data_IF_093663127129
#
_entry.id   IF_093663127129
#
_cell.length_a   1.000
_cell.length_b   1.000
_cell.length_c   1.000
_cell.angle_alpha   90.00
_cell.angle_beta   90.00
_cell.angle_gamma   90.00
#
_symmetry.space_group_name_H-M   'P 1'
#
loop_
_entity.id
_entity.type
_entity.pdbx_description
1 polymer ?
#
# COMPACT_ATOMS: atom_id res chain seq x y z
N UNK A 1 5.99 -66.59 -7.70
CA UNK A 1 6.69 -65.04 -8.45
C UNK A 1 5.10 -64.47 -8.12
N UNK A 2 5.01 -63.48 -6.94
CA UNK A 2 3.81 -62.32 -6.51
C UNK A 2 4.19 -61.16 -6.73
N UNK A 3 3.68 -60.38 -7.40
CA UNK A 3 3.80 -58.90 -7.11
C UNK A 3 3.33 -57.86 -6.06
N UNK A 4 4.43 -57.51 -5.30
CA UNK A 4 3.68 -56.62 -4.74
C UNK A 4 3.63 -55.35 -5.11
N UNK A 5 2.60 -54.66 -5.71
CA UNK A 5 2.17 -53.64 -6.09
C UNK A 5 2.12 -52.69 -4.78
N UNK A 6 2.90 -51.48 -5.22
CA UNK A 6 3.43 -50.36 -4.31
C UNK A 6 2.07 -49.59 -4.46
N UNK A 7 1.74 -49.51 -3.26
CA UNK A 7 0.55 -48.28 -3.23
C UNK A 7 1.10 -47.45 -2.46
N UNK A 8 1.91 -46.34 -2.54
CA UNK A 8 2.38 -45.09 -1.67
C UNK A 8 2.98 -44.19 -2.63
N UNK A 9 1.77 -43.63 -3.44
CA UNK A 9 1.99 -42.38 -4.05
C UNK A 9 0.91 -41.52 -4.04
N UNK A 10 -0.47 -41.70 -3.50
CA UNK A 10 -1.60 -40.80 -3.69
C UNK A 10 -1.63 -39.69 -2.44
N UNK A 11 -1.11 -39.77 -0.93
CA UNK A 11 -1.54 -38.98 -0.04
C UNK A 11 -0.70 -37.04 0.07
N UNK A 12 0.72 -37.20 -0.98
CA UNK A 12 1.16 -35.85 -0.99
C UNK A 12 0.60 -35.31 -1.44
N UNK A 13 -0.54 -35.07 -2.39
CA UNK A 13 -1.60 -34.18 -3.65
C UNK A 13 -2.48 -33.97 -3.12
N UNK A 14 -2.98 -34.71 -2.12
CA UNK A 14 -3.88 -34.05 -1.41
C UNK A 14 -4.01 -32.88 -0.29
N UNK A 15 -2.28 -33.06 0.33
CA UNK A 15 -2.39 -31.86 1.13
C UNK A 15 -1.98 -30.62 0.79
N UNK A 16 -1.17 -30.69 -0.53
CA UNK A 16 -0.79 -29.59 -1.24
C UNK A 16 -2.58 -29.09 -1.30
N UNK A 17 -3.09 -29.23 -2.51
CA UNK A 17 -4.30 -28.69 -2.58
C UNK A 17 -5.28 -28.60 -1.76
N UNK A 18 -5.41 -29.01 -0.19
CA UNK A 18 -6.28 -28.58 0.62
C UNK A 18 -5.62 -27.29 1.16
N UNK A 19 -4.43 -27.22 1.18
CA UNK A 19 -3.88 -25.53 1.86
C UNK A 19 -3.67 -24.94 0.55
N UNK A 20 -3.44 -25.02 -0.57
CA UNK A 20 -3.85 -23.93 -1.82
C UNK A 20 -5.28 -23.41 -1.54
N UNK A 21 -6.07 -24.29 -1.05
CA UNK A 21 -7.42 -23.79 -1.39
C UNK A 21 -7.85 -22.91 0.08
N UNK A 22 -7.24 -23.36 0.93
CA UNK A 22 -7.34 -22.73 2.65
C UNK A 22 -7.05 -21.09 2.15
N UNK A 23 -5.80 -21.23 1.60
CA UNK A 23 -5.01 -19.62 1.10
C UNK A 23 -5.58 -18.94 0.23
N UNK A 24 -6.34 -19.55 -0.53
CA UNK A 24 -6.68 -19.27 -1.30
C UNK A 24 -8.54 -18.59 -1.25
N UNK A 25 -9.16 -18.77 0.07
CA UNK A 25 -10.28 -18.59 1.10
C UNK A 25 -9.46 -17.58 1.49
N UNK A 26 -8.56 -17.68 2.26
CA UNK A 26 -8.05 -16.36 2.89
C UNK A 26 -7.69 -15.21 2.23
N UNK A 27 -6.68 -15.32 1.18
CA UNK A 27 -6.91 -13.88 0.23
C UNK A 27 -7.99 -13.89 -0.24
N UNK A 28 -9.21 -14.24 -0.47
CA UNK A 28 -10.25 -13.69 -0.94
C UNK A 28 -11.19 -13.16 0.25
N UNK A 29 -11.47 -13.40 0.93
CA UNK A 29 -11.76 -13.02 2.93
C UNK A 29 -10.73 -11.32 2.74
N UNK A 30 -9.00 -11.12 2.95
CA UNK A 30 -8.39 -10.22 2.77
C UNK A 30 -9.02 -9.49 1.95
N UNK A 31 -8.91 -9.23 0.97
CA UNK A 31 -9.14 -8.72 -0.33
C UNK A 31 -10.62 -7.90 -0.37
N UNK A 32 -11.76 -8.96 0.42
CA UNK A 32 -13.44 -7.79 0.32
C UNK A 32 -13.32 -6.94 1.87
N UNK A 33 -12.01 -6.94 2.52
CA UNK A 33 -11.65 -5.70 3.53
C UNK A 33 -11.76 -4.52 2.71
N UNK A 34 -11.07 -4.39 1.64
CA UNK A 34 -11.25 -3.05 1.10
C UNK A 34 -12.18 -3.14 0.03
N UNK A 35 -12.25 -1.44 -0.09
CA UNK A 35 -13.11 -0.72 -1.52
C UNK A 35 -12.64 -1.02 -2.39
N UNK A 36 -12.77 -1.47 -3.41
CA UNK A 36 -12.48 -1.20 -4.92
C UNK A 36 -12.78 0.19 -5.42
N UNK A 37 -11.42 0.93 -5.20
CA UNK A 37 -11.56 2.18 -5.92
C UNK A 37 -10.54 2.11 -7.69
N UNK A 38 -12.07 2.41 -8.92
CA UNK A 38 -10.88 3.07 -10.22
C UNK A 38 -9.81 3.92 -9.75
N UNK A 39 -9.16 3.81 -10.22
CA UNK A 39 -7.90 4.95 -9.90
C UNK A 39 -7.92 5.99 -10.26
N UNK A 40 -8.95 6.81 -10.87
CA UNK A 40 -9.07 7.91 -11.68
C UNK A 40 -9.23 8.92 -10.55
N UNK A 41 -7.95 9.71 -10.27
CA UNK A 41 -7.52 10.84 -9.17
C UNK A 41 -8.00 10.43 -8.06
N UNK A 42 -7.04 9.33 -7.74
CA UNK A 42 -7.20 9.25 -5.71
C UNK A 42 -6.10 10.08 -5.46
N UNK A 43 -6.23 10.85 -4.62
CA UNK A 43 -4.68 11.46 -3.11
C UNK A 43 -5.02 11.29 -2.11
N UNK A 44 -3.87 10.58 -1.77
CA UNK A 44 -3.73 9.78 -0.56
C UNK A 44 -2.76 10.88 0.23
N UNK A 45 -3.35 11.78 1.49
CA UNK A 45 -1.98 12.35 2.43
C UNK A 45 -2.78 11.67 3.76
N UNK A 46 -1.34 11.94 4.52
CA UNK A 46 -1.51 11.37 6.26
C UNK A 46 -1.81 12.10 6.93
N UNK A 47 -2.77 12.54 7.62
CA UNK A 47 -2.85 13.54 9.20
C UNK A 47 -1.42 13.06 9.72
N UNK A 48 -0.91 14.08 10.36
CA UNK A 48 -0.19 14.23 11.68
C UNK A 48 -0.88 13.47 12.96
N UNK A 49 -1.60 13.80 12.76
CA UNK A 49 -2.58 13.78 14.47
C UNK A 49 -2.58 12.45 15.03
N UNK A 50 -2.41 11.86 15.92
CA UNK A 50 -3.23 10.47 16.06
C UNK A 50 -4.47 10.21 16.00
N UNK A 51 -5.42 11.01 16.20
CA UNK A 51 -6.32 11.21 16.10
C UNK A 51 -7.32 11.68 14.67
N UNK A 52 -7.99 10.50 14.02
CA UNK A 52 -8.30 11.26 12.47
C UNK A 52 -9.87 12.36 12.65
N UNK A 53 -9.49 13.42 11.24
CA UNK A 53 -10.72 13.99 11.50
C UNK A 53 -11.47 13.23 11.28
N UNK A 54 -13.03 14.03 11.76
CA UNK A 54 -14.59 13.07 11.50
C UNK A 54 -15.07 12.82 9.58
N UNK A 55 -14.19 13.22 8.91
CA UNK A 55 -14.34 13.39 7.95
C UNK A 55 -13.55 12.81 6.72
N UNK A 56 -12.60 12.26 7.28
CA UNK A 56 -11.29 11.20 6.99
C UNK A 56 -11.79 10.50 6.12
N UNK A 57 -11.23 10.94 4.60
CA UNK A 57 -11.57 9.54 4.03
C UNK A 57 -10.79 8.56 3.85
N UNK A 58 -10.11 8.38 4.24
CA UNK A 58 -9.00 7.15 4.34
C UNK A 58 -8.78 7.04 5.61
N UNK A 59 -9.74 6.50 5.97
CA UNK A 59 -10.05 5.31 7.43
C UNK A 59 -9.93 4.32 7.31
N UNK A 60 -10.79 3.06 6.49
CA UNK A 60 -10.08 1.88 6.16
C UNK A 60 -10.41 1.29 7.24
N UNK A 61 -10.57 -0.22 7.02
CA UNK A 61 -11.54 -1.65 8.07
C UNK A 61 -10.01 -2.07 8.94
N UNK A 62 -9.95 -1.88 9.83
CA UNK A 62 -8.92 -2.85 11.04
C UNK A 62 -9.09 -4.28 10.18
N UNK A 63 -7.82 -4.42 10.10
CA UNK A 63 -6.85 -5.82 9.98
C UNK A 63 -7.27 -6.41 10.96
N UNK A 64 -7.72 -7.70 10.86
CA UNK A 64 -8.10 -8.94 11.95
C UNK A 64 -6.72 -9.39 12.25
N UNK A 65 -6.59 -10.14 13.21
CA UNK A 65 -5.43 -11.01 13.99
C UNK A 65 -5.44 -12.35 13.26
N UNK A 66 -6.79 -12.87 12.45
CA UNK A 66 -6.73 -13.48 11.30
C UNK A 66 -5.90 -13.65 10.49
N UNK A 67 -5.53 -12.47 9.57
CA UNK A 67 -5.22 -11.81 8.36
C UNK A 67 -3.70 -11.69 8.43
N UNK A 68 -2.51 -11.88 10.10
CA UNK A 68 -1.69 -11.84 10.21
C UNK A 68 -0.26 -12.64 9.45
N UNK A 69 -0.94 -13.70 9.11
CA UNK A 69 0.14 -14.48 8.46
C UNK A 69 0.23 -14.40 7.13
N UNK A 70 -0.89 -13.34 6.68
CA UNK A 70 -0.48 -12.94 5.13
C UNK A 70 0.58 -11.66 4.79
N UNK A 71 1.12 -11.60 5.81
CA UNK A 71 2.33 -10.48 6.35
C UNK A 71 3.37 -11.51 6.87
N UNK A 72 4.77 -10.69 5.86
CA UNK A 72 5.75 -11.42 6.23
C UNK A 72 6.80 -10.27 6.97
N UNK A 73 7.73 -10.81 7.54
CA UNK A 73 9.19 -10.13 7.74
C UNK A 73 8.63 -8.93 9.35
N UNK A 74 8.73 -7.54 8.58
CA UNK A 74 9.05 -6.75 10.59
C UNK A 74 7.54 -6.13 10.13
N UNK A 75 6.55 -6.28 9.40
CA UNK A 75 5.09 -6.19 8.69
C UNK A 75 4.26 -7.13 9.99
N UNK A 76 4.56 -8.40 10.02
CA UNK A 76 3.96 -9.24 10.72
C UNK A 76 4.38 -9.11 12.16
N UNK A 77 5.70 -8.94 12.28
CA UNK A 77 6.26 -8.93 13.68
C UNK A 77 5.36 -7.52 14.17
N UNK A 78 5.52 -6.75 13.49
CA UNK A 78 4.50 -5.25 14.26
C UNK A 78 3.21 -5.50 15.00
N UNK A 79 2.52 -6.58 13.86
CA UNK A 79 1.28 -6.82 14.06
C UNK A 79 1.10 -7.51 15.56
N UNK A 80 2.03 -8.77 15.68
CA UNK A 80 2.11 -9.81 16.41
C UNK A 80 2.20 -8.95 17.56
N UNK A 81 3.25 -7.67 17.69
CA UNK A 81 3.69 -7.13 18.77
C UNK A 81 2.34 -5.72 19.42
N UNK A 82 1.38 -6.16 18.50
CA UNK A 82 -0.19 -5.10 18.67
C UNK A 82 0.08 -3.77 17.76
N UNK A 83 0.72 -3.53 17.03
CA UNK A 83 0.24 -2.66 15.66
C UNK A 83 -0.79 -2.68 15.50
N UNK A 84 -1.76 -1.70 14.99
CA UNK A 84 -2.96 -1.86 13.78
C UNK A 84 -2.73 -1.18 12.66
N UNK A 85 -3.24 -2.72 11.71
CA UNK A 85 -3.29 -1.89 10.04
C UNK A 85 -4.71 -1.32 9.83
N UNK A 86 -5.16 -0.87 9.16
CA UNK A 86 -6.11 -0.84 8.26
C UNK A 86 -6.23 -0.67 7.09
N UNK A 87 -7.43 -1.78 6.49
CA UNK A 87 -7.13 -1.52 5.00
C UNK A 87 -8.00 -0.39 4.62
N UNK A 88 -7.62 -0.03 3.50
CA UNK A 88 -7.81 1.16 3.10
C UNK A 88 -8.70 1.06 2.05
N UNK A 89 -7.71 1.28 0.34
CA UNK A 89 -8.43 0.82 -0.69
C UNK A 89 -7.47 -0.08 -1.73
N UNK A 90 -8.50 -0.88 -2.30
CA UNK A 90 -7.43 -1.77 -3.36
C UNK A 90 -7.23 -0.89 -4.60
N UNK A 91 -6.29 -1.14 -5.63
CA UNK A 91 -5.89 -0.37 -6.94
C UNK A 91 -6.16 -1.82 -7.80
N UNK A 92 -6.38 -2.18 -8.63
CA UNK A 92 -6.69 -2.19 -10.09
C UNK A 92 -5.92 -2.34 -10.72
N UNK A 93 -4.32 -3.28 -11.29
CA UNK A 93 -3.06 -2.45 -11.65
C UNK A 93 -3.08 -3.99 -12.81
N UNK A 94 -4.03 -3.89 -13.82
CA UNK A 94 -3.92 -5.02 -14.96
C UNK A 94 -4.83 -5.84 -14.50
N UNK A 95 -3.88 -7.06 -14.64
CA UNK A 95 -4.89 -8.12 -13.58
C UNK A 95 -3.90 -8.29 -12.45
N UNK A 96 -3.47 -7.24 -12.10
CA UNK A 96 -3.42 -7.60 -10.37
C UNK A 96 -3.79 -6.39 -9.58
N UNK A 97 -4.27 -7.34 -8.57
CA UNK A 97 -4.73 -6.13 -7.06
C UNK A 97 -3.45 -5.49 -6.72
N UNK A 98 -3.66 -4.66 -6.03
CA UNK A 98 -2.58 -4.14 -5.27
C UNK A 98 -3.31 -3.24 -3.78
N UNK A 99 -2.55 -3.14 -2.70
CA UNK A 99 -3.87 -2.96 -1.72
C UNK A 99 -2.85 -1.77 -0.42
N UNK A 100 -3.66 -0.83 -0.49
CA UNK A 100 -2.96 0.18 0.15
C UNK A 100 -3.86 0.59 1.73
N UNK A 101 -2.81 0.56 2.73
CA UNK A 101 -2.41 -0.52 3.98
C UNK A 101 -1.95 0.76 4.49
N UNK A 102 -2.92 1.57 5.66
CA UNK A 102 -2.82 2.19 6.25
C UNK A 102 -2.47 1.57 7.93
N UNK A 103 -1.11 1.89 8.35
CA UNK A 103 0.01 1.62 9.80
C UNK A 103 0.70 2.29 9.95
N UNK A 104 0.89 2.54 11.64
CA UNK A 104 1.94 3.57 12.23
C UNK A 104 3.05 2.60 11.93
N UNK A 105 3.80 3.73 11.58
CA UNK A 105 5.60 4.04 11.59
C UNK A 105 6.52 4.82 12.25
N UNK A 106 7.53 4.62 12.18
CA UNK A 106 8.76 6.15 12.93
C UNK A 106 7.93 7.25 11.49
N UNK A 107 7.40 7.50 10.87
CA UNK A 107 6.91 8.17 9.80
C UNK A 107 5.69 9.06 10.27
N UNK A 108 4.88 8.35 11.53
CA UNK A 108 3.81 9.07 11.86
C UNK A 108 2.77 8.27 11.95
N UNK A 109 1.94 8.05 12.71
CA UNK A 109 1.12 7.31 13.29
C UNK A 109 0.26 6.78 12.10
N UNK A 110 -0.15 7.63 10.94
CA UNK A 110 -0.96 7.26 10.07
C UNK A 110 0.05 7.26 8.53
N UNK A 111 0.89 6.25 8.44
CA UNK A 111 1.82 6.02 7.14
C UNK A 111 0.97 4.72 6.13
N UNK A 112 0.58 4.89 4.97
CA UNK A 112 0.47 4.66 3.73
C UNK A 112 1.47 3.93 2.92
N UNK A 113 1.00 2.68 2.79
CA UNK A 113 1.92 1.86 1.96
C UNK A 113 1.06 1.10 0.58
N UNK A 114 1.67 0.68 -0.15
CA UNK A 114 1.14 -0.17 -1.28
C UNK A 114 1.43 -1.49 -0.76
N UNK A 115 0.86 -2.63 -0.49
CA UNK A 115 1.11 -4.15 -0.72
C UNK A 115 0.50 -4.91 -2.22
N UNK A 116 1.59 -6.14 -2.02
CA UNK A 116 1.13 -6.53 -3.13
C UNK A 116 1.25 -7.92 -2.92
N UNK A 117 0.49 -8.94 -3.42
CA UNK A 117 0.39 -10.38 -3.49
C UNK A 117 2.12 -10.78 -4.03
N UNK A 118 3.32 -11.74 -3.53
CA UNK A 118 4.34 -12.13 -3.75
C UNK A 118 4.34 -13.50 -3.43
N UNK A 119 4.06 -14.32 -4.46
CA UNK A 119 3.59 -16.00 -4.26
C UNK A 119 2.48 -16.03 -2.82
N UNK A 120 3.11 -16.16 -1.56
CA UNK A 120 1.93 -16.40 -0.67
C UNK A 120 1.77 -15.51 0.13
N UNK A 121 2.24 -14.15 0.19
CA UNK A 121 2.39 -13.30 1.06
C UNK A 121 2.58 -12.11 0.60
N UNK A 122 1.95 -10.68 1.60
CA UNK A 122 1.67 -9.18 1.11
C UNK A 122 3.35 -9.25 1.42
N UNK A 123 3.65 -8.42 0.58
CA UNK A 123 4.52 -7.47 0.58
C UNK A 123 4.77 -5.78 0.35
N UNK A 124 5.40 -4.90 0.87
CA UNK A 124 5.00 -3.61 1.20
C UNK A 124 6.08 -3.35 -0.42
N UNK A 125 5.17 -2.65 -1.46
CA UNK A 125 5.79 -2.45 -3.01
C UNK A 125 6.55 -0.93 -2.69
N UNK A 126 5.58 0.23 -2.32
CA UNK A 126 6.15 1.30 -1.98
C UNK A 126 5.22 2.15 -0.92
N UNK A 127 6.04 3.10 -0.59
CA UNK A 127 5.37 3.98 0.52
C UNK A 127 4.96 5.23 -0.20
N UNK A 128 3.18 5.25 -0.17
CA UNK A 128 2.82 6.42 -0.46
C UNK A 128 2.79 7.78 0.07
N UNK A 129 2.09 7.50 1.52
CA UNK A 129 2.44 8.82 2.55
C UNK A 129 2.42 8.59 3.72
N UNK A 130 2.78 9.77 4.18
CA UNK A 130 2.97 9.79 5.71
C UNK A 130 3.21 12.04 5.98
N UNK A 131 3.04 11.43 7.51
CA UNK A 131 3.15 12.71 8.03
C UNK A 131 3.97 12.80 9.04
N UNK A 132 5.24 13.27 9.70
CA UNK A 132 5.81 13.74 10.93
C UNK A 132 6.59 15.13 11.51
N UNK A 133 6.72 15.45 12.34
CA UNK A 133 7.34 16.82 12.99
C UNK A 133 8.87 15.77 14.10
N UNK A 134 10.36 16.52 13.34
CA UNK A 134 11.22 16.22 14.33
C UNK A 134 12.39 16.74 13.98
N UNK A 135 13.32 17.57 14.74
CA UNK A 135 14.35 18.54 14.84
C UNK A 135 13.69 19.83 14.43
N UNK A 136 12.81 19.95 14.88
CA UNK A 136 11.88 21.55 14.33
C UNK A 136 11.77 21.70 12.84
N UNK A 137 11.63 20.05 12.30
CA UNK A 137 10.80 20.52 10.70
C UNK A 137 9.40 19.24 11.01
N UNK A 138 8.68 20.00 9.79
CA UNK A 138 7.71 18.56 9.46
C UNK A 138 7.61 18.05 8.07
N UNK A 139 8.25 16.47 8.69
CA UNK A 139 7.77 16.01 6.65
C UNK A 139 7.27 15.29 6.52
N UNK A 140 6.18 15.67 5.16
CA UNK A 140 5.02 15.51 4.60
C UNK A 140 5.52 14.74 3.14
N UNK A 141 4.55 13.51 3.16
CA UNK A 141 4.52 12.94 1.28
C UNK A 141 2.98 12.81 1.56
N UNK A 142 2.73 13.03 -0.10
CA UNK A 142 1.32 13.19 -0.27
C UNK A 142 1.72 11.72 -1.29
N UNK A 143 0.72 11.29 -2.26
CA UNK A 143 0.88 10.98 -3.27
C UNK A 143 -0.49 10.75 -3.71
N UNK A 144 -0.49 11.00 -5.50
CA UNK A 144 -1.28 10.35 -6.16
C UNK A 144 -1.07 9.19 -7.13
N UNK A 145 -2.86 8.63 -7.47
CA UNK A 145 -2.42 7.42 -8.10
C UNK A 145 -3.63 8.34 -9.70
N UNK A 146 -2.81 7.97 -11.00
CA UNK A 146 -3.34 8.09 -12.11
C UNK A 146 -2.88 7.45 -12.93
N UNK A 147 -3.71 7.46 -14.04
CA UNK A 147 -3.43 6.78 -15.64
C UNK A 147 -2.19 8.13 -16.34
N UNK A 148 -1.03 8.45 -16.22
CA UNK A 148 -0.53 9.47 -16.50
C UNK A 148 0.26 9.48 -18.05
N UNK A 149 0.43 8.00 -18.49
CA UNK A 149 0.99 7.72 -19.82
C UNK A 149 -0.29 7.33 -21.03
N UNK A 150 -1.55 7.17 -20.64
CA UNK A 150 -2.75 7.02 -21.74
C UNK A 150 -2.51 5.24 -21.25
N UNK A 151 -2.03 4.28 -20.99
CA UNK A 151 -1.94 2.98 -21.14
C UNK A 151 -2.83 1.74 -19.90
N UNK A 152 -4.01 3.08 -19.62
CA UNK A 152 -4.72 2.56 -18.51
C UNK A 152 -4.36 2.11 -17.08
N UNK A 153 -3.13 1.84 -16.89
CA UNK A 153 -2.25 1.11 -15.60
C UNK A 153 -2.06 2.63 -14.38
N UNK A 154 -2.57 2.13 -13.54
CA UNK A 154 -2.17 2.46 -12.19
C UNK A 154 -0.82 3.53 -12.41
N UNK A 155 -0.72 5.04 -12.92
CA UNK A 155 1.03 5.81 -12.49
C UNK A 155 0.70 6.10 -10.64
N UNK A 156 2.17 6.43 -10.25
CA UNK A 156 1.98 7.10 -8.96
C UNK A 156 2.98 8.34 -9.07
N UNK A 157 2.55 9.47 -8.53
CA UNK A 157 2.84 10.85 -8.65
C UNK A 157 3.24 10.38 -7.02
N UNK A 158 4.50 10.82 -6.28
CA UNK A 158 4.52 11.30 -5.38
C UNK A 158 5.37 12.47 -4.95
N UNK A 159 4.92 13.29 -4.03
CA UNK A 159 5.35 14.92 -3.81
C UNK A 159 5.54 14.69 -1.89
N UNK A 160 7.00 14.84 -2.25
CA UNK A 160 7.38 15.41 -0.76
C UNK A 160 7.80 16.59 -0.43
N UNK A 161 7.35 17.48 0.58
CA UNK A 161 7.88 18.45 1.36
C UNK A 161 8.56 18.41 2.46
N UNK A 162 9.47 19.46 2.68
CA UNK A 162 10.02 19.37 4.72
C UNK A 162 9.44 21.32 4.61
N UNK A 163 9.11 21.55 6.06
CA UNK A 163 8.59 22.70 5.91
C UNK A 163 8.58 23.27 7.65
N UNK A 164 8.99 24.90 7.70
CA UNK A 164 9.07 25.06 9.21
C UNK A 164 7.41 24.80 9.73
N UNK A 165 7.28 23.96 11.21
CA UNK A 165 6.21 23.97 12.09
C UNK A 165 5.82 25.92 12.38
N UNK A 166 4.11 25.87 11.99
CA UNK A 166 3.29 26.59 11.95
C UNK A 166 3.84 27.52 11.17
N UNK A 167 4.47 28.18 10.60
CA UNK A 167 4.76 28.87 9.59
C UNK A 167 4.20 27.87 7.87
N UNK A 168 4.43 26.91 7.72
CA UNK A 168 4.31 25.90 6.57
C UNK A 168 5.24 26.20 5.69
N UNK A 169 6.22 27.61 6.17
CA UNK A 169 7.48 27.74 4.88
C UNK A 169 7.82 26.44 4.49
N UNK A 170 7.82 26.68 3.47
CA UNK A 170 8.56 25.14 2.37
C UNK A 170 10.07 25.36 2.12
N UNK A 171 10.63 24.68 2.79
CA UNK A 171 12.20 24.48 3.02
C UNK A 171 13.20 23.89 1.78
N UNK A 172 12.56 22.36 1.58
CA UNK A 172 12.30 21.82 0.18
C UNK A 172 11.49 21.15 -0.19
N UNK A 173 11.59 20.98 -1.40
CA UNK A 173 10.62 20.44 -2.39
C UNK A 173 10.96 18.89 -3.13
N UNK A 174 10.33 17.74 -3.05
CA UNK A 174 10.92 16.96 -4.15
C UNK A 174 9.31 16.24 -4.61
N UNK A 175 9.58 16.01 -6.00
CA UNK A 175 8.42 15.04 -6.70
C UNK A 175 9.72 13.77 -7.49
N UNK A 176 8.22 12.49 -7.33
CA UNK A 176 8.99 11.70 -8.15
C UNK A 176 7.52 10.83 -8.53
N UNK A 177 7.88 10.52 -9.76
CA UNK A 177 6.91 9.61 -10.63
C UNK A 177 7.14 8.70 -10.92
N UNK A 178 6.27 6.87 -10.67
CA UNK A 178 6.02 6.06 -10.81
C UNK A 178 5.56 5.73 -12.04
N UNK A 179 5.95 4.99 -12.89
CA UNK A 179 5.24 4.38 -14.02
C UNK A 179 4.79 2.90 -14.14
N UNK A 180 3.90 2.51 -13.87
CA UNK A 180 3.27 1.23 -13.90
C UNK A 180 4.23 0.59 -14.90
N UNK A 181 4.90 -0.67 -14.77
CA UNK A 181 6.01 -0.99 -16.02
C UNK A 181 4.84 -2.89 -15.57
N UNK A 182 4.98 -3.59 -16.91
CA UNK A 182 4.25 -5.32 -17.00
C UNK A 182 4.74 -5.57 -16.05
N UNK A 183 4.10 -6.44 -14.84
CA UNK A 183 3.25 -7.27 -13.94
C UNK A 183 3.28 -6.45 -12.81
N UNK A 184 2.88 -5.30 -13.09
CA UNK A 184 2.26 -4.45 -11.71
C UNK A 184 3.83 -3.92 -10.98
N UNK A 185 4.90 -4.11 -10.94
CA UNK A 185 5.98 -3.08 -10.88
C UNK A 185 6.16 -1.82 -11.10
N UNK A 186 6.42 -0.83 -10.44
CA UNK A 186 6.75 0.15 -10.42
C UNK A 186 8.15 0.96 -10.91
N UNK A 187 8.82 1.74 -11.86
CA UNK A 187 9.47 2.19 -12.26
C UNK A 187 9.33 4.11 -11.70
N UNK A 188 10.76 3.93 -11.28
CA UNK A 188 10.71 5.59 -11.02
C UNK A 188 11.52 6.18 -12.82
N UNK A 189 10.60 7.18 -13.23
CA UNK A 189 11.21 7.58 -14.22
C UNK A 189 11.82 9.36 -13.76
N UNK A 190 12.93 9.56 -14.92
CA UNK A 190 13.62 10.89 -14.62
C UNK A 190 12.34 12.27 -14.69
N UNK A 191 12.74 13.26 -13.86
CA UNK A 191 11.76 14.25 -14.03
C UNK A 191 12.32 15.08 -15.08
N UNK A 192 10.26 14.80 -15.35
CA UNK A 192 10.31 15.97 -17.02
C UNK A 192 9.83 14.99 -18.05
N UNK A 193 10.18 13.65 -17.64
CA UNK A 193 10.35 12.73 -18.89
C UNK A 193 8.66 12.48 -18.64
N UNK A 194 7.45 13.11 -17.84
CA UNK A 194 5.99 12.88 -18.49
C UNK A 194 5.53 14.15 -17.68
N UNK A 195 4.52 14.58 -18.55
CA UNK A 195 4.02 16.15 -17.99
C UNK A 195 3.12 15.96 -17.39
N UNK A 196 3.18 16.59 -16.32
CA UNK A 196 2.12 16.40 -15.27
C UNK A 196 1.57 17.63 -15.05
N UNK A 197 -0.31 17.81 -15.65
CA UNK A 197 -1.06 18.74 -15.38
C UNK A 197 -0.76 19.50 -14.43
N UNK A 198 -0.39 21.22 -14.52
CA UNK A 198 -0.31 21.99 -13.53
C UNK A 198 -1.27 22.42 -12.50
N UNK A 199 -1.45 22.35 -11.62
CA UNK A 199 -2.33 22.44 -10.11
C UNK A 199 -3.06 21.18 -9.63
N UNK A 200 -3.31 20.15 -10.94
CA UNK A 200 -3.33 18.93 -10.47
C UNK A 200 -3.02 18.06 -9.43
N UNK A 201 -1.63 18.16 -8.99
CA UNK A 201 -1.09 17.26 -7.92
C UNK A 201 -0.98 18.04 -6.51
N UNK A 202 -1.73 19.12 -5.67
CA UNK A 202 -1.47 19.67 -5.15
C UNK A 202 -1.53 19.10 -3.64
N UNK A 203 -0.16 19.57 -2.89
CA UNK A 203 -0.12 18.33 -1.16
C UNK A 203 -1.05 19.52 -0.77
N UNK A 204 -2.01 18.47 0.11
CA UNK A 204 -2.86 18.46 1.46
C UNK A 204 -1.76 19.61 2.48
N UNK A 205 -2.54 20.82 2.89
CA UNK A 205 -1.51 21.49 4.08
C UNK A 205 -1.82 20.49 5.29
N UNK A 206 -0.59 20.60 5.99
CA UNK A 206 -0.67 20.11 7.21
C UNK A 206 -1.61 20.58 8.53
N UNK A 207 -2.70 19.14 8.56
CA UNK A 207 -3.71 20.27 9.83
C UNK A 207 -3.21 19.59 10.93
N UNK A 208 -2.66 20.51 12.10
CA UNK A 208 -1.93 20.26 13.32
C UNK A 208 -2.89 20.35 14.42
#
# INVERSE_FOLDING_TARGET
>A
MKPVISILFLSLLAGSVLNAQALAGKAAAFASLFEENQADNLHLYAPFSEQLPDDYAFTGKKIGAGFYSLFTGEYRQMLEEGAVFYAVLSLKNGEKESYIIRMPSNKGPHTFYLFEWREEVLQPVQLLAYAFCVDGYCHQQDCWAADLNGDSKVDLVTRFRRTLPRSQQVLSQNEQVYLQKDAGRFGIVPQGSVELEQGKFEMKELAY
#
